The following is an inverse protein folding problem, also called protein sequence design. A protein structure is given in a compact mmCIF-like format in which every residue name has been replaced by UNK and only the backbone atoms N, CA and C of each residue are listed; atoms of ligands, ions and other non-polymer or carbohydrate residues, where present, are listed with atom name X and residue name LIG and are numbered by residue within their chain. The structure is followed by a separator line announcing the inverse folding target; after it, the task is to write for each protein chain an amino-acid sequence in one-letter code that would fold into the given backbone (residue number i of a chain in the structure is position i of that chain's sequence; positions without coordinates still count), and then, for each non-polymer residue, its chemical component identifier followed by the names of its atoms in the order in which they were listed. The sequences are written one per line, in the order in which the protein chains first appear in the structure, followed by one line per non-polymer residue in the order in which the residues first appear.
data_IF_302127695972
#
_entry.id   IF_302127695972
#
_cell.length_a   1.000
_cell.length_b   1.000
_cell.length_c   1.000
_cell.angle_alpha   90.00
_cell.angle_beta   90.00
_cell.angle_gamma   90.00
#
_symmetry.space_group_name_H-M   'P 1'
#
loop_
_entity.id
_entity.type
_entity.pdbx_description
1 polymer ?
#
# COMPACT_ATOMS: atom_id res chain seq x y z
N UNK A 1 23.39 11.65 -28.63
CA UNK A 1 22.02 12.05 -27.76
C UNK A 1 22.06 12.00 -26.48
N UNK A 2 21.79 12.97 -25.64
CA UNK A 2 22.19 13.15 -24.16
C UNK A 2 21.16 11.93 -23.62
N UNK A 3 21.21 11.02 -23.20
CA UNK A 3 20.03 10.71 -22.28
C UNK A 3 19.54 11.12 -21.24
N UNK A 4 18.21 11.49 -20.76
CA UNK A 4 17.83 12.23 -19.80
C UNK A 4 17.91 11.87 -18.39
N UNK A 5 17.78 12.11 -17.71
CA UNK A 5 19.19 11.63 -16.40
C UNK A 5 18.44 11.19 -15.49
N UNK A 6 18.85 10.19 -15.08
CA UNK A 6 17.82 9.15 -14.05
C UNK A 6 17.35 9.59 -12.94
N UNK A 7 16.27 9.48 -12.95
CA UNK A 7 15.03 9.90 -11.73
C UNK A 7 14.70 9.46 -10.79
N UNK A 8 14.32 10.04 -9.65
CA UNK A 8 14.06 9.26 -7.78
C UNK A 8 12.80 8.47 -8.26
N UNK A 9 12.10 8.43 -9.44
CA UNK A 9 11.25 7.49 -9.77
C UNK A 9 11.83 6.21 -10.65
N UNK A 10 12.92 6.97 -11.34
CA UNK A 10 13.49 5.63 -12.42
C UNK A 10 13.95 4.65 -11.24
N UNK A 11 14.80 5.00 -10.47
CA UNK A 11 15.53 4.27 -9.06
C UNK A 11 14.21 3.83 -8.39
N UNK A 12 12.96 4.04 -8.22
CA UNK A 12 12.00 3.22 -7.49
C UNK A 12 11.81 1.92 -8.64
N UNK A 13 11.10 2.19 -9.72
CA UNK A 13 10.57 1.23 -10.21
C UNK A 13 11.55 0.13 -10.78
N UNK A 14 12.56 0.75 -10.67
CA UNK A 14 13.80 -0.47 -10.99
C UNK A 14 14.30 -1.06 -9.55
N UNK A 15 14.06 -1.11 -8.32
CA UNK A 15 14.01 -1.72 -7.26
C UNK A 15 12.67 -2.30 -6.74
N UNK A 16 11.59 -2.09 -7.25
CA UNK A 16 9.74 -2.45 -7.77
C UNK A 16 10.10 -4.18 -8.20
N UNK A 17 10.88 -3.56 -9.63
CA UNK A 17 10.99 -4.89 -10.38
C UNK A 17 11.89 -5.82 -9.84
N UNK A 18 12.39 -5.27 -9.29
CA UNK A 18 13.59 -6.23 -8.34
C UNK A 18 13.07 -7.47 -7.21
N UNK A 19 12.25 -6.42 -6.45
CA UNK A 19 11.37 -7.01 -5.74
C UNK A 19 10.32 -8.13 -6.45
N UNK A 20 9.98 -7.33 -6.83
CA UNK A 20 8.84 -8.09 -7.84
C UNK A 20 9.36 -9.62 -7.95
N UNK A 21 10.42 -9.67 -8.82
CA UNK A 21 10.95 -10.85 -10.04
C UNK A 21 10.82 -12.00 -8.42
N UNK A 22 11.40 -11.29 -7.27
CA UNK A 22 11.74 -12.40 -5.96
C UNK A 22 10.06 -13.07 -5.27
N UNK A 23 8.91 -12.02 -5.10
CA UNK A 23 7.73 -12.60 -5.71
C UNK A 23 7.37 -13.64 -6.19
N UNK A 24 7.38 -13.39 -7.60
CA UNK A 24 6.38 -14.02 -8.55
C UNK A 24 7.49 -15.81 -8.09
N UNK A 25 8.78 -15.77 -8.48
CA UNK A 25 9.33 -17.20 -7.83
C UNK A 25 8.60 -17.80 -6.77
N UNK A 26 8.49 -16.88 -5.62
CA UNK A 26 7.99 -17.84 -4.16
C UNK A 26 6.24 -18.07 -4.79
N UNK A 27 5.53 -17.38 -5.38
CA UNK A 27 3.90 -17.71 -5.96
C UNK A 27 3.93 -17.07 -6.94
N UNK A 28 3.91 -17.95 -8.49
CA UNK A 28 3.71 -17.67 -9.29
C UNK A 28 1.73 -17.12 -9.74
N UNK A 29 1.99 -16.31 -10.88
CA UNK A 29 0.78 -15.58 -11.14
C UNK A 29 -0.85 -16.04 -11.16
N UNK A 30 -0.60 -17.85 -11.66
CA UNK A 30 -1.66 -18.61 -11.73
C UNK A 30 -2.18 -19.39 -10.49
N UNK A 31 -1.11 -19.11 -9.23
CA UNK A 31 -1.28 -19.39 -7.94
C UNK A 31 -2.09 -18.44 -7.29
N UNK A 32 -1.59 -17.00 -7.53
CA UNK A 32 -2.35 -15.90 -6.96
C UNK A 32 -3.50 -15.44 -7.66
N UNK A 33 -4.09 -15.89 -9.17
CA UNK A 33 -5.45 -15.73 -9.65
C UNK A 33 -6.36 -16.64 -9.20
N UNK A 34 -5.59 -17.86 -8.41
CA UNK A 34 -6.78 -18.76 -7.80
C UNK A 34 -6.85 -18.70 -6.25
N UNK A 35 -5.74 -17.65 -5.50
CA UNK A 35 -5.89 -17.28 -4.40
C UNK A 35 -6.80 -16.01 -4.03
N UNK A 36 -7.14 -15.10 -5.34
CA UNK A 36 -7.94 -13.77 -5.35
C UNK A 36 -9.34 -14.61 -5.54
N UNK A 37 -9.58 -15.54 -6.66
CA UNK A 37 -10.66 -15.82 -6.87
C UNK A 37 -11.28 -16.49 -5.69
N UNK A 38 -11.00 -17.05 -4.51
CA UNK A 38 -11.43 -17.81 -3.17
C UNK A 38 -11.67 -16.66 -2.60
N UNK A 39 -11.58 -15.50 -2.59
CA UNK A 39 -11.72 -14.13 -1.14
C UNK A 39 -12.85 -13.61 -1.67
N UNK A 40 -13.50 -13.18 -0.74
CA UNK A 40 -14.64 -12.35 -0.56
C UNK A 40 -14.11 -11.09 -1.33
N UNK A 41 -15.73 -10.01 -2.18
CA UNK A 41 -15.24 -9.13 -2.91
C UNK A 41 -14.77 -7.68 -1.85
N UNK A 42 -13.91 -6.84 -2.48
CA UNK A 42 -13.14 -5.93 -1.74
C UNK A 42 -14.49 -5.08 -1.34
N UNK A 43 -14.29 -4.21 -0.47
CA UNK A 43 -14.97 -3.34 -0.15
C UNK A 43 -15.40 -1.82 -0.85
N UNK A 44 -16.70 -1.37 -1.26
CA UNK A 44 -16.64 -0.24 -1.89
C UNK A 44 -16.44 0.99 -1.20
N UNK A 45 -15.12 1.82 -2.07
CA UNK A 45 -15.48 2.87 -1.29
C UNK A 45 -15.96 4.08 -1.36
N UNK A 46 -17.10 4.21 -2.69
CA UNK A 46 -17.23 5.18 -3.32
C UNK A 46 -18.50 5.42 -2.33
N UNK A 47 -19.55 4.76 -1.93
CA UNK A 47 -20.41 5.55 -0.80
C UNK A 47 -19.79 6.29 0.30
N UNK A 48 -18.63 5.96 1.04
CA UNK A 48 -18.14 6.88 1.98
C UNK A 48 -17.42 8.34 0.86
N UNK A 49 -16.89 7.96 -0.05
CA UNK A 49 -15.80 9.19 -0.44
C UNK A 49 -17.63 10.20 -1.22
N UNK A 50 -18.31 9.82 -1.66
CA UNK A 50 -19.64 10.82 -2.52
C UNK A 50 -20.30 11.58 -1.14
N UNK A 51 -20.62 10.82 0.30
CA UNK A 51 -21.51 11.43 0.90
C UNK A 51 -20.69 12.99 1.25
N UNK A 52 -21.54 13.58 2.20
CA UNK A 52 -21.23 15.29 2.21
C UNK A 52 -20.11 14.98 3.37
N UNK A 53 -19.31 16.37 2.91
CA UNK A 53 -18.61 16.69 3.94
C UNK A 53 -17.17 16.34 3.47
N UNK A 54 -16.29 15.86 4.06
CA UNK A 54 -14.68 15.57 3.73
C UNK A 54 -14.09 14.34 3.88
N UNK A 55 -14.13 13.23 2.48
CA UNK A 55 -13.93 12.07 2.88
C UNK A 55 -12.19 11.91 3.30
N UNK A 56 -11.68 11.57 4.19
CA UNK A 56 -10.54 11.42 4.79
C UNK A 56 -9.56 9.90 4.33
N UNK A 57 -8.89 9.97 3.30
CA UNK A 57 -8.27 8.64 3.81
C UNK A 57 -6.45 9.08 4.08
N UNK A 58 -6.34 8.17 5.58
CA UNK A 58 -5.27 8.41 6.65
C UNK A 58 -4.84 7.31 5.82
N UNK A 59 -3.46 7.97 5.95
CA UNK A 59 -1.82 7.22 5.45
C UNK A 59 -1.20 6.74 6.65
N UNK A 60 -0.82 5.20 6.39
CA UNK A 60 0.08 4.33 7.54
C UNK A 60 1.56 4.70 6.90
N UNK A 61 2.44 5.52 6.90
CA UNK A 61 3.87 5.70 6.57
C UNK A 61 4.63 5.89 7.20
N UNK A 62 5.79 5.21 7.34
CA UNK A 62 7.48 5.38 7.97
C UNK A 62 8.17 6.24 7.96
N UNK A 63 8.27 6.54 6.27
CA UNK A 63 9.21 6.91 5.40
C UNK A 63 8.74 7.46 4.42
N UNK A 64 9.33 8.45 3.74
CA UNK A 64 9.43 9.05 2.49
C UNK A 64 10.66 9.74 2.04
N UNK A 65 11.07 9.49 0.96
CA UNK A 65 12.25 10.27 -0.27
C UNK A 65 12.69 11.66 0.12
N UNK A 66 11.76 12.45 0.41
CA UNK A 66 11.34 13.87 0.27
C UNK A 66 11.80 14.62 2.17
N UNK A 67 11.00 13.72 3.03
CA UNK A 67 11.39 14.03 4.31
C UNK A 67 12.06 13.16 5.52
N UNK A 68 12.71 12.17 5.22
CA UNK A 68 13.39 10.98 5.56
C UNK A 68 12.49 10.17 6.61
N UNK A 69 12.91 9.84 7.74
CA UNK A 69 11.84 8.55 8.63
C UNK A 69 10.77 9.72 9.49
N UNK A 70 9.90 9.53 8.94
CA UNK A 70 8.49 10.37 10.01
C UNK A 70 8.62 9.77 11.32
N UNK A 71 7.40 9.80 12.08
CA UNK A 71 6.90 9.27 13.39
C UNK A 71 7.14 7.51 13.29
N UNK A 72 7.93 7.13 14.41
CA UNK A 72 8.02 5.92 14.88
C UNK A 72 6.42 5.40 14.89
N UNK A 73 6.45 3.91 13.88
CA UNK A 73 4.91 3.20 13.65
C UNK A 73 5.31 1.58 14.33
N UNK A 74 5.08 1.67 15.72
CA UNK A 74 5.72 0.72 15.76
C UNK A 74 4.65 -0.52 16.03
N UNK A 75 2.86 -0.31 15.78
CA UNK A 75 1.81 -1.13 15.32
C UNK A 75 1.24 -0.55 14.22
N UNK A 76 0.92 -0.79 13.50
CA UNK A 76 0.90 0.05 12.16
C UNK A 76 -0.65 -0.50 12.09
N UNK A 77 -1.14 -2.02 12.64
CA UNK A 77 -2.12 -1.89 12.72
C UNK A 77 -3.41 -1.16 14.09
N UNK A 78 -2.93 -0.70 14.92
CA UNK A 78 -3.03 0.16 16.12
C UNK A 78 -3.56 1.35 15.48
N UNK A 79 -2.57 1.72 15.02
CA UNK A 79 -2.57 3.35 14.31
C UNK A 79 -3.73 3.05 13.16
N UNK A 80 -3.96 2.44 12.30
CA UNK A 80 -4.83 2.04 11.29
C UNK A 80 -6.06 2.47 12.03
N UNK A 81 -6.41 1.44 13.14
CA UNK A 81 -7.23 1.83 13.99
C UNK A 81 -8.09 2.65 14.70
N UNK A 82 -6.93 3.63 15.33
CA UNK A 82 -6.81 4.97 15.81
C UNK A 82 -7.43 5.80 14.52
N UNK A 83 -6.90 5.72 13.28
CA UNK A 83 -7.36 6.81 12.31
C UNK A 83 -9.10 6.42 11.52
N UNK A 84 -9.59 4.69 11.82
CA UNK A 84 -10.61 4.33 11.60
C UNK A 84 -11.96 4.61 12.30
N UNK A 85 -11.49 5.03 13.60
CA UNK A 85 -12.16 5.56 14.99
C UNK A 85 -11.97 6.92 15.28
N UNK A 86 -11.08 7.68 14.50
CA UNK A 86 -11.17 8.75 14.05
C UNK A 86 -11.88 9.51 13.03
N UNK A 87 -12.80 8.30 12.19
CA UNK A 87 -13.47 8.68 11.41
C UNK A 87 -12.86 8.59 9.51
N UNK A 88 -11.69 8.04 9.74
CA UNK A 88 -11.13 8.14 8.12
C UNK A 88 -12.06 7.23 7.36
N UNK A 89 -12.55 7.86 6.42
CA UNK A 89 -13.53 7.10 5.03
C UNK A 89 -12.60 5.63 4.26
N UNK A 90 -11.25 6.02 4.82
CA UNK A 90 -10.13 4.85 4.21
C UNK A 90 -8.79 4.80 4.58
N UNK A 91 -8.47 3.85 4.86
CA UNK A 91 -6.41 3.75 5.42
C UNK A 91 -5.90 3.24 3.86
N UNK A 92 -4.92 3.87 3.95
CA UNK A 92 -4.00 4.18 2.69
C UNK A 92 -2.39 3.24 3.35
N UNK A 93 -2.32 2.42 3.06
CA UNK A 93 -1.01 1.40 3.60
C UNK A 93 0.15 1.64 2.79
N UNK A 94 1.23 2.07 2.94
CA UNK A 94 2.64 2.15 1.83
C UNK A 94 2.90 0.68 2.15
N UNK A 95 3.68 -0.34 0.86
CA UNK A 95 3.45 -1.35 0.74
C UNK A 95 4.86 -1.67 0.40
N UNK A 96 5.98 -0.21 -0.40
CA UNK A 96 7.18 -0.51 -0.95
C UNK A 96 7.78 -0.40 0.12
N UNK A 97 8.82 -1.08 0.21
CA UNK A 97 10.09 -1.78 0.94
C UNK A 97 11.14 -0.52 1.27
N UNK A 98 11.80 0.15 0.14
CA UNK A 98 13.09 0.53 -0.03
C UNK A 98 13.42 1.91 0.51
N UNK A 99 12.21 2.71 -0.29
CA UNK A 99 12.14 3.98 0.08
C UNK A 99 11.08 4.30 0.98
N UNK A 100 9.95 3.99 1.76
CA UNK A 100 8.73 4.14 2.16
C UNK A 100 9.10 3.42 3.22
N UNK A 101 9.75 1.86 3.90
CA UNK A 101 10.13 1.35 4.86
C UNK A 101 8.37 0.66 5.34
N UNK A 102 7.83 0.42 4.37
CA UNK A 102 6.70 -0.24 4.26
C UNK A 102 6.61 -1.85 4.06
N UNK A 103 5.75 -2.54 4.07
CA UNK A 103 5.75 -4.16 3.62
C UNK A 103 4.32 -4.74 3.13
N UNK A 104 4.50 -5.61 2.78
CA UNK A 104 3.00 -6.07 2.67
C UNK A 104 2.36 -6.93 3.95
N UNK A 105 3.27 -7.17 5.22
CA UNK A 105 2.54 -7.83 6.47
C UNK A 105 2.42 -6.41 7.32
N UNK A 106 2.66 -5.11 6.75
CA UNK A 106 1.92 -4.13 7.12
C UNK A 106 0.38 -3.93 6.71
N UNK A 107 0.05 -4.01 5.11
CA UNK A 107 -1.11 -4.25 5.17
C UNK A 107 -1.81 -5.08 5.19
N UNK A 108 -1.55 -6.89 5.55
CA UNK A 108 -2.38 -7.38 5.94
C UNK A 108 -2.88 -7.59 7.72
N UNK A 109 -1.81 -6.83 8.39
CA UNK A 109 -1.82 -6.47 9.46
C UNK A 109 -2.90 -5.05 9.98
N UNK A 110 -3.18 -3.92 8.94
CA UNK A 110 -4.10 -3.30 8.82
C UNK A 110 -5.47 -3.68 8.15
N UNK A 111 -5.37 -4.77 7.44
CA UNK A 111 -6.61 -5.19 7.06
C UNK A 111 -7.58 -5.90 7.60
N UNK A 112 -6.76 -6.91 8.49
CA UNK A 112 -7.34 -7.72 9.77
C UNK A 112 -8.30 -6.90 11.26
N UNK A 113 -7.12 -5.47 11.66
CA UNK A 113 -7.38 -4.84 12.08
C UNK A 113 -8.92 -3.53 11.89
N UNK A 114 -9.31 -3.62 11.00
CA UNK A 114 -10.19 -2.46 10.34
C UNK A 114 -11.41 -2.49 9.79
N UNK A 115 -12.39 -1.74 9.90
CA UNK A 115 -13.84 -2.71 8.76
C UNK A 115 -13.90 -1.84 7.35
N UNK A 116 -12.83 -0.42 7.56
CA UNK A 116 -13.24 0.80 6.69
C UNK A 116 -12.83 -0.02 4.94
N UNK A 117 -12.26 0.29 3.73
CA UNK A 117 -11.86 0.32 2.81
C UNK A 117 -10.50 0.36 3.08
N UNK A 118 -9.16 -0.29 2.29
CA UNK A 118 -8.00 -0.36 2.87
C UNK A 118 -7.34 -0.51 1.04
N UNK A 119 -6.40 0.98 1.00
CA UNK A 119 -5.54 0.66 -0.13
C UNK A 119 -4.07 0.63 -0.27
N UNK A 120 -3.74 -0.44 -0.97
CA UNK A 120 -2.25 -0.74 -1.19
C UNK A 120 -1.49 0.34 -1.88
N UNK A 121 -0.58 1.37 -1.10
CA UNK A 121 -0.39 2.23 -1.53
C UNK A 121 1.12 2.33 -1.90
N UNK A 122 1.54 1.78 -3.27
CA UNK A 122 2.70 1.22 -3.99
C UNK A 122 3.10 1.64 -5.05
N UNK A 123 3.91 1.28 -5.94
CA UNK A 123 3.99 1.45 -7.16
C UNK A 123 3.97 0.21 -8.34
N UNK A 124 2.85 0.06 -9.01
CA UNK A 124 2.26 -1.12 -9.62
C UNK A 124 2.72 -0.94 -11.23
N UNK A 125 3.55 -1.80 -11.21
CA UNK A 125 4.20 -1.68 -12.23
C UNK A 125 4.22 -3.24 -13.32
N UNK A 126 3.23 -3.93 -12.79
CA UNK A 126 2.94 -5.18 -13.61
C UNK A 126 1.80 -6.01 -12.94
N UNK A 127 0.77 -6.31 -13.80
CA UNK A 127 -1.00 -7.10 -13.51
C UNK A 127 -0.52 -8.12 -11.80
N UNK A 128 0.76 -8.64 -11.29
CA UNK A 128 1.26 -9.40 -10.55
C UNK A 128 1.10 -8.38 -9.26
N UNK A 129 0.81 -7.44 -9.51
CA UNK A 129 1.04 -6.75 -8.00
C UNK A 129 -0.71 -6.52 -7.60
#
# INVERSE_FOLDING_TARGET
MRGSPVTVLDDIVAGVRADLAAREMRAPIEQLERRVAALPPALDPMPAFAAPGVALIAEVKRHSPSRGALAPITDPAALATAYADAGAAAISVLTEQRRFAGSLDDLHAVRAAVTVPVLRKDFVVTPYQ
#
